data_IF_976751027718
#
_entry.id   IF_976751027718
#
_cell.length_a   1.000
_cell.length_b   1.000
_cell.length_c   1.000
_cell.angle_alpha   90.00
_cell.angle_beta   90.00
_cell.angle_gamma   90.00
#
_symmetry.space_group_name_H-M   'P 1'
#
loop_
_entity.id
_entity.type
_entity.pdbx_description
1 polymer ?
#
# COMPACT_ATOMS: atom_id res chain seq x y z
N UNK A 1 8.38 2.38 2.18
CA UNK A 1 7.50 3.85 2.59
C UNK A 1 8.20 5.34 1.65
N UNK A 2 9.31 6.05 1.92
CA UNK A 2 9.66 7.21 1.51
C UNK A 2 10.03 7.07 0.23
N UNK A 3 10.49 5.59 -0.18
CA UNK A 3 11.07 5.34 -1.65
C UNK A 3 9.69 5.41 -2.67
N UNK A 4 8.62 5.07 -2.10
CA UNK A 4 7.31 4.60 -2.91
C UNK A 4 6.87 5.64 -3.07
N UNK A 5 6.61 6.93 -1.82
CA UNK A 5 6.11 7.72 -2.32
C UNK A 5 6.94 9.24 -3.31
N UNK A 6 8.30 8.65 -3.21
CA UNK A 6 8.89 9.67 -3.74
C UNK A 6 8.70 8.76 -5.72
N UNK A 7 8.68 7.76 -6.26
CA UNK A 7 8.17 7.31 -7.45
C UNK A 7 7.33 7.28 -7.78
N UNK A 8 6.08 7.45 -6.67
CA UNK A 8 4.79 7.74 -7.13
C UNK A 8 5.02 9.39 -7.48
N UNK A 9 5.26 10.44 -6.84
CA UNK A 9 5.64 11.87 -7.47
C UNK A 9 6.23 11.92 -7.71
N UNK A 10 7.32 11.25 -8.57
CA UNK A 10 7.69 11.38 -9.98
C UNK A 10 7.03 10.74 -10.91
N UNK A 11 5.95 10.20 -11.21
CA UNK A 11 5.12 9.67 -11.86
C UNK A 11 4.03 10.28 -12.44
N UNK A 12 3.83 10.98 -10.79
CA UNK A 12 2.45 12.54 -11.16
C UNK A 12 2.74 13.43 -12.62
N UNK A 13 3.69 14.09 -12.71
CA UNK A 13 4.10 15.04 -13.96
C UNK A 13 4.19 14.63 -14.98
N UNK A 14 4.41 13.14 -15.30
CA UNK A 14 4.62 12.59 -16.46
C UNK A 14 3.28 11.95 -16.96
N UNK A 15 1.94 11.89 -15.65
CA UNK A 15 0.25 11.32 -15.99
C UNK A 15 -0.19 13.15 -16.14
N UNK A 16 0.30 14.13 -15.34
CA UNK A 16 -0.52 15.45 -15.72
C UNK A 16 0.14 15.70 -17.38
N UNK A 17 1.16 15.23 -18.02
CA UNK A 17 1.48 16.23 -19.23
C UNK A 17 0.83 15.20 -20.08
N UNK A 18 0.61 13.72 -19.94
CA UNK A 18 0.16 13.34 -20.91
C UNK A 18 -1.86 13.33 -20.88
N UNK A 19 -1.80 13.78 -19.99
CA UNK A 19 -3.43 13.97 -19.26
C UNK A 19 -3.96 15.12 -20.28
N UNK A 20 -3.04 16.37 -20.07
CA UNK A 20 -3.09 17.63 -21.00
C UNK A 20 -2.45 17.15 -22.82
N UNK A 21 -2.28 16.16 -23.04
CA UNK A 21 -1.94 16.17 -24.61
C UNK A 21 -0.30 16.40 -24.76
N UNK A 22 -0.14 17.19 -24.10
CA UNK A 22 0.95 18.08 -24.72
C UNK A 22 2.69 17.08 -24.96
N UNK A 23 2.60 16.26 -24.74
CA UNK A 23 3.41 14.94 -24.92
C UNK A 23 3.88 14.36 -26.51
N UNK A 24 2.58 14.37 -27.28
CA UNK A 24 2.78 13.63 -28.41
C UNK A 24 2.49 11.91 -28.40
N UNK A 25 3.03 11.22 -28.91
CA UNK A 25 2.52 9.97 -29.49
C UNK A 25 4.46 8.61 -28.53
N UNK A 26 4.95 9.34 -28.54
CA UNK A 26 6.46 9.02 -27.79
C UNK A 26 6.14 9.36 -26.17
N UNK A 27 5.52 10.24 -25.73
CA UNK A 27 5.26 10.35 -24.41
C UNK A 27 4.30 9.79 -23.86
N UNK A 28 3.06 9.36 -24.55
CA UNK A 28 2.18 8.37 -24.47
C UNK A 28 2.54 7.26 -24.48
N UNK A 29 3.34 6.65 -24.99
CA UNK A 29 4.27 5.43 -25.44
C UNK A 29 5.09 4.71 -23.68
N UNK A 30 5.62 5.87 -23.64
CA UNK A 30 6.69 6.13 -22.33
C UNK A 30 5.66 5.91 -20.97
N UNK A 31 4.76 6.52 -20.76
CA UNK A 31 3.48 6.36 -19.83
C UNK A 31 3.04 5.35 -20.19
N UNK A 32 2.42 4.69 -20.95
CA UNK A 32 1.71 3.52 -20.86
C UNK A 32 2.44 2.42 -20.81
N UNK A 33 3.93 2.30 -21.18
CA UNK A 33 4.40 1.09 -20.72
C UNK A 33 5.41 1.14 -18.96
N UNK A 34 5.93 2.17 -18.57
CA UNK A 34 6.84 2.56 -17.60
C UNK A 34 5.67 3.30 -16.50
N UNK A 35 5.02 4.57 -16.76
CA UNK A 35 4.58 5.76 -15.71
C UNK A 35 3.76 5.00 -15.01
N UNK A 36 2.46 4.06 -15.91
CA UNK A 36 1.76 4.05 -15.60
C UNK A 36 1.78 2.61 -14.39
N UNK A 37 2.70 2.28 -14.86
CA UNK A 37 3.21 0.43 -13.81
C UNK A 37 3.01 0.98 -12.68
N UNK A 38 4.52 2.23 -13.39
CA UNK A 38 5.18 2.38 -11.67
C UNK A 38 4.16 3.32 -10.79
N UNK A 39 3.25 4.13 -11.11
CA UNK A 39 2.41 4.44 -10.75
C UNK A 39 1.44 3.60 -9.51
N UNK A 40 0.81 2.74 -10.33
CA UNK A 40 -0.10 1.63 -9.86
C UNK A 40 1.10 0.94 -8.94
N UNK A 41 2.37 0.38 -9.23
CA UNK A 41 3.03 -0.19 -7.83
C UNK A 41 3.73 0.37 -6.75
N UNK A 42 3.37 1.59 -7.27
CA UNK A 42 4.25 2.46 -6.14
C UNK A 42 2.61 2.28 -5.37
N UNK A 43 1.71 3.30 -5.61
CA UNK A 43 0.25 3.43 -4.71
C UNK A 43 -0.13 2.01 -4.17
N UNK A 44 -0.03 0.90 -4.73
CA UNK A 44 -0.32 -0.53 -3.87
C UNK A 44 0.52 -0.92 -3.27
N UNK A 45 2.44 -0.79 -3.54
CA UNK A 45 3.22 -0.85 -2.72
C UNK A 45 2.82 -0.10 -0.78
N UNK A 46 2.61 1.17 -1.23
CA UNK A 46 2.45 1.79 -0.05
C UNK A 46 1.04 1.60 0.62
N UNK A 47 -0.09 0.96 -0.13
CA UNK A 47 -0.95 0.39 1.04
C UNK A 47 -0.49 -0.44 1.29
N UNK A 48 0.03 -1.63 1.19
CA UNK A 48 0.61 -2.34 1.84
C UNK A 48 1.42 -2.24 2.96
N UNK A 49 2.48 -1.36 2.87
CA UNK A 49 3.51 -0.48 3.88
C UNK A 49 2.83 0.28 4.54
N UNK A 50 1.40 0.13 4.80
CA UNK A 50 0.74 1.23 5.83
C UNK A 50 -0.10 0.08 6.60
N UNK A 51 -0.15 -0.64 6.08
CA UNK A 51 -1.13 -1.62 6.46
C UNK A 51 -0.05 -2.41 7.24
N UNK A 52 0.97 -3.08 6.88
CA UNK A 52 2.13 -3.54 7.69
C UNK A 52 3.01 -2.85 9.16
N UNK A 53 3.03 -1.46 9.15
CA UNK A 53 3.13 -0.37 9.68
C UNK A 53 2.15 0.06 11.23
N UNK A 54 0.82 -0.48 10.62
CA UNK A 54 -0.04 0.02 11.20
C UNK A 54 -0.78 -1.73 12.20
N UNK A 55 -0.28 -2.54 11.50
CA UNK A 55 -0.44 -4.04 12.13
C UNK A 55 0.73 -4.19 13.37
N UNK A 56 2.46 -3.53 12.78
CA UNK A 56 3.36 -3.69 14.12
C UNK A 56 3.04 -2.68 15.20
N UNK A 57 2.33 -1.59 15.10
CA UNK A 57 1.61 -0.88 16.13
C UNK A 57 0.81 -1.25 17.32
N UNK A 58 -0.13 -1.90 16.33
CA UNK A 58 -1.33 -2.98 17.15
C UNK A 58 -0.74 -3.83 17.97
N UNK A 59 0.08 -4.66 17.54
CA UNK A 59 0.75 -5.74 17.92
C UNK A 59 1.39 -5.30 19.47
N UNK A 60 2.58 -3.82 18.85
CA UNK A 60 3.44 -3.25 19.89
C UNK A 60 2.19 -2.84 21.40
N UNK A 61 1.14 -2.17 20.96
CA UNK A 61 -0.20 -1.90 21.82
C UNK A 61 -0.77 -2.53 22.59
N UNK A 62 -1.59 -3.30 21.68
CA UNK A 62 -2.48 -4.14 22.26
C UNK A 62 -1.75 -5.95 22.65
N UNK A 63 -1.09 -6.68 21.81
CA UNK A 63 -0.21 -7.45 22.33
C UNK A 63 1.21 -7.22 23.01
N UNK A 64 0.94 -7.06 24.00
CA UNK A 64 2.86 -6.02 24.72
C UNK A 64 3.12 -7.78 24.72
N UNK A 65 2.37 -8.01 25.78
CA UNK A 65 2.95 -9.49 26.30
C UNK A 65 2.85 -10.66 25.30
N UNK A 66 2.66 -10.77 24.03
CA UNK A 66 2.50 -11.89 23.20
C UNK A 66 3.92 -11.85 22.39
N UNK A 67 4.62 -12.98 22.20
CA UNK A 67 5.73 -13.85 21.91
C UNK A 67 5.94 -13.00 20.78
N UNK A 68 4.96 -13.37 19.88
CA UNK A 68 4.52 -12.74 18.40
C UNK A 68 4.89 -11.40 18.38
N UNK A 69 4.34 -10.17 18.99
CA UNK A 69 5.01 -9.14 19.28
C UNK A 69 6.89 -8.78 19.24
N UNK A 70 7.84 -9.72 19.99
CA UNK A 70 8.71 -9.82 19.70
C UNK A 70 9.18 -10.33 18.61
N UNK A 71 8.75 -10.92 17.89
CA UNK A 71 9.15 -11.20 16.67
C UNK A 71 8.72 -9.97 14.86
N UNK A 72 7.69 -9.81 15.47
CA UNK A 72 7.35 -8.60 13.95
C UNK A 72 7.83 -7.45 14.44
N UNK A 73 8.39 -7.11 15.89
CA UNK A 73 9.19 -5.54 15.83
C UNK A 73 11.23 -6.20 15.36
N UNK A 74 11.41 -7.16 15.13
CA UNK A 74 12.22 -7.38 14.57
C UNK A 74 12.68 -6.91 13.23
N UNK A 75 13.48 -6.03 13.38
CA UNK A 75 14.09 -5.35 12.14
C UNK A 75 14.53 -6.35 10.68
N UNK A 76 14.82 -7.60 10.96
CA UNK A 76 14.77 -9.23 10.19
C UNK A 76 13.78 -9.20 9.64
N UNK A 77 12.75 -9.03 10.59
CA UNK A 77 11.21 -9.43 10.07
C UNK A 77 10.87 -8.38 9.55
N UNK A 78 10.72 -6.95 9.42
CA UNK A 78 10.72 -6.09 8.95
C UNK A 78 10.98 -5.91 7.75
N UNK A 79 12.25 -6.04 7.27
CA UNK A 79 13.42 -6.08 6.07
C UNK A 79 12.94 -7.23 5.37
N UNK A 80 12.50 -8.44 6.10
CA UNK A 80 12.40 -9.50 4.94
C UNK A 80 10.89 -8.95 4.46
N UNK A 81 9.50 -8.95 4.96
CA UNK A 81 8.62 -8.49 4.68
C UNK A 81 8.52 -7.55 3.49
N UNK A 82 9.68 -6.31 3.50
CA UNK A 82 9.63 -5.56 2.48
C UNK A 82 10.43 -5.76 1.53
N UNK A 83 11.46 -6.30 1.38
CA UNK A 83 12.17 -7.36 0.38
C UNK A 83 10.80 -8.20 -0.24
N UNK A 84 10.74 -9.71 0.45
CA UNK A 84 9.21 -9.84 -0.07
C UNK A 84 7.90 -9.33 -0.91
N UNK A 85 7.74 -8.04 -0.60
CA UNK A 85 6.51 -7.05 -0.74
C UNK A 85 7.15 -6.27 -2.25
N UNK A 86 8.08 -5.90 -2.49
CA UNK A 86 9.01 -5.70 -3.39
C UNK A 86 9.60 -6.77 -4.35
N UNK A 87 9.76 -7.89 -4.26
CA UNK A 87 10.26 -8.96 -5.13
C UNK A 87 8.59 -9.34 -5.46
N UNK A 88 7.77 -9.72 -4.90
CA UNK A 88 6.66 -10.06 -5.52
C UNK A 88 6.06 -8.73 -6.34
N UNK A 89 5.88 -7.27 -5.97
CA UNK A 89 4.87 -6.62 -6.97
C UNK A 89 6.15 -6.04 -8.13
N UNK A 90 7.74 -6.16 -8.15
CA UNK A 90 8.33 -6.22 -9.22
C UNK A 90 8.46 -7.23 -10.42
N UNK A 91 8.00 -8.63 -10.10
CA UNK A 91 7.58 -10.00 -10.50
C UNK A 91 6.68 -9.84 -11.34
N UNK A 92 5.28 -9.07 -10.93
CA UNK A 92 3.95 -9.03 -11.42
C UNK A 92 4.50 -7.69 -12.63
N UNK A 93 5.17 -7.00 -12.18
CA UNK A 93 5.22 -5.28 -13.04
C UNK A 93 5.94 -5.24 -14.16
N UNK A 94 7.21 -6.34 -14.02
CA UNK A 94 8.33 -6.48 -15.34
C UNK A 94 7.62 -7.27 -15.96
N UNK A 95 6.78 -8.54 -16.08
CA UNK A 95 6.18 -8.39 -17.25
C UNK A 95 5.36 -7.81 -18.37
N UNK A 96 4.40 -6.99 -17.76
CA UNK A 96 3.33 -5.97 -17.91
C UNK A 96 4.36 -4.86 -18.49
N UNK A 97 5.44 -4.54 -18.38
CA UNK A 97 6.35 -4.02 -19.11
C UNK A 97 7.17 -4.39 -20.23
N UNK A 98 7.09 -5.65 -20.60
CA UNK A 98 8.37 -6.27 -21.27
C UNK A 98 7.05 -6.59 -22.55
N UNK A 99 5.98 -7.50 -22.12
CA UNK A 99 5.01 -7.66 -22.85
C UNK A 99 4.28 -6.44 -23.86
N UNK A 100 4.40 -5.49 -23.67
CA UNK A 100 3.92 -3.96 -24.64
C UNK A 100 4.93 -4.12 -25.94
N UNK A 101 4.76 -4.70 -26.68
CA UNK A 101 5.89 -5.19 -27.65
C UNK A 101 4.96 -5.34 -29.43
N UNK A 102 3.69 -4.48 -29.06
CA UNK A 102 2.99 -4.46 -30.60
C UNK A 102 3.56 -3.15 -30.99
N UNK A 103 3.22 -3.03 -32.35
CA UNK A 103 3.59 -2.06 -33.57
C UNK A 103 2.17 -0.86 -33.28
N UNK A 104 2.47 0.25 -33.91
CA UNK A 104 1.68 1.21 -33.26
C UNK A 104 0.04 1.19 -34.62
N UNK A 105 -0.88 1.27 -33.71
CA UNK A 105 -2.22 1.15 -34.38
C UNK A 105 -2.89 2.99 -34.72
N UNK A 106 -3.43 2.81 -35.96
CA UNK A 106 -4.49 4.25 -35.53
C UNK A 106 -4.96 4.99 -34.73
N UNK A 107 -5.58 4.31 -33.91
CA UNK A 107 -5.77 4.55 -32.46
C UNK A 107 -5.13 4.29 -31.83
N UNK A 108 -5.06 5.52 -30.90
CA UNK A 108 -4.36 5.81 -29.59
C UNK A 108 -4.96 5.09 -28.34
N UNK A 109 -4.30 3.65 -28.01
CA UNK A 109 -5.06 3.25 -26.36
C UNK A 109 -3.77 2.50 -25.96
N UNK A 110 -3.50 2.36 -25.19
CA UNK A 110 -2.51 1.66 -23.95
C UNK A 110 -2.72 0.32 -24.50
N UNK A 111 -4.07 -0.09 -24.21
CA UNK A 111 -4.35 -2.02 -24.58
C UNK A 111 -4.43 -1.89 -26.02
N UNK A 112 -4.14 -1.50 -27.14
CA UNK A 112 -4.25 -2.13 -28.34
C UNK A 112 -2.63 -2.34 -28.12
N UNK A 113 -1.95 -1.84 -27.61
CA UNK A 113 -0.29 -1.83 -27.48
C UNK A 113 0.31 -3.28 -27.24
N UNK A 114 -0.65 -4.35 -26.23
CA UNK A 114 -0.37 -5.36 -25.80
C UNK A 114 -0.93 -6.15 -26.44
N UNK A 115 0.38 -7.62 -26.25
CA UNK A 115 0.17 -8.74 -27.07
C UNK A 115 -0.67 -9.55 -26.22
N UNK A 116 -1.63 -10.57 -26.91
CA UNK A 116 -2.78 -11.54 -26.34
C UNK A 116 -2.58 -12.07 -25.13
N UNK A 117 -1.27 -12.15 -24.99
CA UNK A 117 -0.72 -12.49 -23.38
C UNK A 117 -0.43 -11.72 -23.01
N UNK A 118 -0.18 -11.03 -22.81
CA UNK A 118 0.22 -9.42 -22.17
C UNK A 118 -1.15 -8.93 -21.63
N UNK A 119 -2.13 -8.99 -22.55
CA UNK A 119 -3.75 -8.77 -22.00
C UNK A 119 -3.83 -9.80 -20.62
N UNK A 120 -3.77 -11.06 -20.74
CA UNK A 120 -4.35 -12.31 -19.87
C UNK A 120 -3.43 -12.20 -18.83
N UNK A 121 -2.38 -11.85 -19.13
CA UNK A 121 -1.35 -11.59 -17.84
C UNK A 121 -1.48 -10.52 -16.73
N UNK A 122 -2.17 -9.43 -17.62
CA UNK A 122 -2.81 -8.03 -16.89
C UNK A 122 -4.02 -8.55 -16.02
N UNK A 123 -4.63 -8.89 -16.58
CA UNK A 123 -6.38 -8.99 -16.13
C UNK A 123 -5.77 -10.09 -14.87
N UNK A 124 -4.98 -10.71 -14.83
CA UNK A 124 -4.68 -11.59 -13.99
C UNK A 124 -3.65 -10.69 -12.43
N UNK A 125 -2.44 -9.65 -13.22
CA UNK A 125 -1.95 -9.69 -12.15
C UNK A 125 -2.25 -7.93 -12.04
N UNK A 126 -3.55 -7.47 -12.26
CA UNK A 126 -4.76 -6.93 -11.72
C UNK A 126 -5.25 -7.14 -10.53
N UNK A 127 -5.86 -8.70 -10.90
CA UNK A 127 -7.34 -8.84 -10.06
C UNK A 127 -5.92 -9.65 -8.48
N UNK A 128 -4.69 -10.09 -8.72
CA UNK A 128 -4.21 -10.33 -7.76
C UNK A 128 -3.73 -9.09 -7.06
N UNK A 129 -4.01 -8.32 -7.51
CA UNK A 129 -3.55 -6.77 -6.54
C UNK A 129 -5.03 -6.10 -5.90
N UNK A 130 -5.93 -6.35 -6.44
CA UNK A 130 -7.15 -5.64 -6.13
C UNK A 130 -7.19 -7.09 -4.88
N UNK A 131 -7.49 -8.05 -5.17
CA UNK A 131 -6.73 -9.11 -3.95
C UNK A 131 -6.07 -8.61 -2.76
N UNK A 132 -5.04 -8.25 -3.20
CA UNK A 132 -3.82 -7.58 -1.93
C UNK A 132 -4.64 -6.56 -1.47
N UNK A 133 -4.89 -5.60 -1.99
CA UNK A 133 -5.37 -4.09 -1.76
C UNK A 133 -6.95 -4.16 -0.57
N UNK A 134 -8.21 -5.53 -1.21
CA UNK A 134 -8.84 -6.11 -0.26
C UNK A 134 -8.71 -6.42 1.30
N UNK A 135 -7.48 -7.07 1.14
CA UNK A 135 -6.32 -8.32 2.42
C UNK A 135 -5.93 -6.46 3.33
N UNK A 136 -5.15 -6.04 3.08
CA UNK A 136 -4.63 -5.19 3.48
C UNK A 136 -5.72 -4.15 4.26
N UNK A 137 -6.98 -3.63 3.43
CA UNK A 137 -7.63 -2.70 3.89
C UNK A 137 -8.61 -3.22 5.07
N UNK A 138 -9.08 -4.26 5.45
CA UNK A 138 -9.66 -5.26 5.63
C UNK A 138 -9.01 -5.18 7.29
N UNK A 139 -7.39 -5.89 7.05
CA UNK A 139 -6.24 -5.61 8.19
C UNK A 139 -6.43 -4.01 8.78
N UNK A 140 -5.99 -3.10 7.68
CA UNK A 140 -6.03 -1.58 8.40
C UNK A 140 -7.11 -1.33 9.38
N UNK A 141 -8.82 -1.53 8.64
CA UNK A 141 -9.92 -1.68 9.47
C UNK A 141 -9.82 -1.90 11.10
N UNK A 142 -9.55 -3.42 10.98
CA UNK A 142 -9.27 -4.28 11.85
C UNK A 142 -8.31 -3.66 13.18
N UNK A 143 -6.87 -3.44 12.84
CA UNK A 143 -5.82 -2.68 13.33
C UNK A 143 -6.26 -1.44 13.97
N UNK A 144 -7.10 -0.49 13.18
CA UNK A 144 -7.40 0.69 13.63
C UNK A 144 -8.42 1.01 14.35
N UNK A 145 -9.55 0.23 13.99
CA UNK A 145 -10.51 -0.32 15.03
C UNK A 145 -10.31 -0.99 16.62
N UNK A 146 -9.34 -1.68 16.57
CA UNK A 146 -8.65 -2.59 17.76
C UNK A 146 -7.88 -1.26 18.56
N UNK A 147 -6.95 -0.80 17.87
CA UNK A 147 -6.41 0.46 18.75
C UNK A 147 -7.34 1.20 19.16
N UNK A 148 -8.55 1.82 18.52
CA UNK A 148 -9.86 3.15 18.86
C UNK A 148 -9.87 2.61 20.00
N UNK A 149 -10.31 1.16 19.88
CA UNK A 149 -11.09 0.73 21.05
C UNK A 149 -10.61 1.00 22.64
N UNK A 150 -9.00 -0.26 22.04
CA UNK A 150 -8.15 0.00 23.75
C UNK A 150 -8.08 1.34 24.02
N UNK A 151 -7.80 2.19 23.18
CA UNK A 151 -7.10 3.50 23.62
C UNK A 151 -8.64 3.84 24.78
N UNK A 152 -10.06 4.22 23.60
CA UNK A 152 -10.76 4.58 23.92
C UNK A 152 -11.50 3.90 25.83
N UNK A 153 -11.10 2.46 25.90
CA UNK A 153 -11.15 1.97 27.24
C UNK A 153 -10.37 2.09 28.52
N UNK A 154 -9.00 2.29 27.75
CA UNK A 154 -8.30 3.06 28.53
C UNK A 154 -8.19 4.50 29.32
N UNK A 155 -8.46 5.61 28.52
CA UNK A 155 -8.98 6.11 28.96
C UNK A 155 -10.34 6.65 30.07
N UNK A 156 -11.51 5.76 29.30
CA UNK A 156 -12.45 5.90 30.36
C UNK A 156 -11.79 5.15 31.84
N UNK A 157 -10.77 4.30 31.61
CA UNK A 157 -10.56 3.72 33.37
C UNK A 157 -10.17 4.34 33.97
N UNK A 158 -9.01 5.53 33.06
CA UNK A 158 -8.02 6.80 33.99
C UNK A 158 -9.01 7.56 34.45
N UNK A 159 -9.99 8.03 33.75
CA UNK A 159 -11.11 8.65 33.72
C UNK A 159 -11.79 8.19 34.77
N UNK A 160 -12.33 6.98 34.93
CA UNK A 160 -12.65 6.22 36.48
C UNK A 160 -11.85 6.37 37.84
N UNK A 161 -10.87 6.37 37.36
CA UNK A 161 -9.90 5.88 38.67
C UNK A 161 -9.58 7.63 39.42
N UNK A 162 -9.54 8.48 38.41
CA UNK A 162 -9.13 10.02 38.57
C UNK A 162 -10.76 10.38 39.53
N UNK A 163 -12.06 10.21 39.04
CA UNK A 163 -13.06 10.66 39.45
C UNK A 163 -13.08 9.50 41.18
N UNK A 164 -13.20 8.54 41.19
CA UNK A 164 -12.36 7.75 42.42
C UNK A 164 -11.78 8.26 43.32
N UNK A 165 -10.64 8.58 43.06
CA UNK A 165 -9.55 9.18 44.07
C UNK A 165 -9.96 10.59 44.40
N UNK A 166 -10.49 11.53 43.50
CA UNK A 166 -11.18 12.37 43.69
C UNK A 166 -12.39 12.75 44.99
N UNK A 167 -13.32 11.29 44.89
CA UNK A 167 -13.86 11.65 45.71
C UNK A 167 -13.76 10.80 47.47
N UNK A 168 -12.38 9.82 46.91
CA UNK A 168 -11.80 9.53 48.40
C UNK A 168 -10.86 10.70 49.16
N UNK A 169 -10.22 12.09 48.38
CA UNK A 169 -9.82 13.08 49.05
C UNK A 169 -10.87 14.32 49.43
N UNK A 170 -11.65 13.47 49.76
CA UNK A 170 -12.80 15.13 49.76
C UNK A 170 -13.78 14.23 50.98
N UNK A 171 -13.58 13.12 51.29
CA UNK A 171 -14.06 12.76 52.69
C UNK A 171 -13.35 13.02 53.85
N UNK A 172 -14.12 14.02 54.63
CA UNK A 172 -13.71 14.73 55.88
C UNK A 172 -13.18 13.59 57.03
#
# INVERSE_FOLDING_TARGET
MVVVDILMLFTFPWRVLSDLGYGGLQLKLIVCRYTAVLFYLSMYTGITFMSLISLERYFKIVCSTSGVSSFLQRVSVAKVLALLTWGVKMFFMLPNAILTNQPMPEVFSCMTLKSDLGRRWHEVSVHFNVGIFWAAFLLMVFCYTSIACHVYHSCKRVQRDSSEARRWSNQP
#
